data_IF_051662674552
#
_entry.id   IF_051662674552
#
_cell.length_a   1.000
_cell.length_b   1.000
_cell.length_c   1.000
_cell.angle_alpha   90.00
_cell.angle_beta   90.00
_cell.angle_gamma   90.00
#
_symmetry.space_group_name_H-M   'P 1'
#
loop_
_entity.id
_entity.type
_entity.pdbx_description
1 polymer ?
#
# COMPACT_ATOMS: atom_id res chain seq x y z
N UNK A 1 -15.26 -7.04 10.11
CA UNK A 1 -14.63 -5.23 10.21
C UNK A 1 -14.87 -4.68 8.86
N UNK A 2 -15.84 -3.28 8.55
CA UNK A 2 -16.23 -3.25 7.19
C UNK A 2 -14.80 -1.99 7.11
N UNK A 3 -15.51 -1.71 5.22
CA UNK A 3 -14.24 -0.52 5.05
C UNK A 3 -14.15 0.54 5.48
N UNK A 4 -15.31 1.28 6.56
CA UNK A 4 -15.39 2.87 6.98
C UNK A 4 -14.53 2.58 8.04
N UNK A 5 -14.70 0.78 9.01
CA UNK A 5 -14.12 1.06 10.24
C UNK A 5 -12.67 0.95 10.21
N UNK A 6 -11.99 0.36 8.75
CA UNK A 6 -11.10 0.10 8.51
C UNK A 6 -10.34 1.63 7.98
N UNK A 7 -10.76 2.11 7.63
CA UNK A 7 -10.67 3.55 7.09
C UNK A 7 -10.14 4.58 7.98
N UNK A 8 -11.36 4.72 9.29
CA UNK A 8 -11.24 5.27 10.61
C UNK A 8 -9.67 5.06 11.54
N UNK A 9 -9.80 3.42 11.89
CA UNK A 9 -8.15 3.18 12.40
C UNK A 9 -7.23 3.17 11.52
N UNK A 10 -7.01 3.23 10.38
CA UNK A 10 -5.99 3.58 9.09
C UNK A 10 -5.64 5.29 10.06
N UNK A 11 -6.94 6.65 9.16
CA UNK A 11 -6.46 7.70 9.95
C UNK A 11 -6.03 7.92 10.99
N UNK A 12 -6.39 7.11 12.16
CA UNK A 12 -5.89 7.42 13.52
C UNK A 12 -4.25 6.93 13.54
N UNK A 13 -3.71 6.16 12.87
CA UNK A 13 -2.69 5.96 13.28
C UNK A 13 -1.51 7.17 12.91
N UNK A 14 -2.09 7.92 11.92
CA UNK A 14 -0.80 8.86 11.47
C UNK A 14 -1.54 10.32 12.00
N UNK A 15 -2.96 10.42 11.76
CA UNK A 15 -4.24 11.88 11.97
C UNK A 15 -4.67 11.73 13.43
N UNK A 16 -4.54 12.58 14.25
CA UNK A 16 -5.33 13.07 15.47
C UNK A 16 -6.88 13.83 15.19
N UNK A 17 -6.75 14.23 13.97
CA UNK A 17 -7.92 14.89 13.58
C UNK A 17 -8.11 14.98 12.42
N UNK A 18 -9.84 14.51 11.60
CA UNK A 18 -9.74 14.25 10.31
C UNK A 18 -9.94 15.70 9.22
N UNK A 19 -10.13 16.77 10.20
CA UNK A 19 -9.59 18.31 9.86
C UNK A 19 -7.77 18.19 8.65
N UNK A 20 -7.46 17.27 9.98
CA UNK A 20 -6.24 17.79 9.27
C UNK A 20 -5.50 16.46 7.80
N UNK A 21 -6.18 15.83 7.93
CA UNK A 21 -6.43 14.60 6.63
C UNK A 21 -6.89 15.36 5.59
N UNK A 22 -7.99 16.08 5.63
CA UNK A 22 -8.77 16.64 4.47
C UNK A 22 -7.91 18.07 4.50
N UNK A 23 -7.29 18.51 4.80
CA UNK A 23 -6.18 19.79 4.03
C UNK A 23 -5.33 18.85 3.90
N UNK A 24 -4.70 18.12 4.17
CA UNK A 24 -3.39 17.35 3.72
C UNK A 24 -3.81 16.85 1.80
N UNK A 25 -5.36 16.81 2.09
CA UNK A 25 -5.95 15.87 0.61
C UNK A 25 -6.34 17.17 -0.12
N UNK A 26 -6.58 17.98 0.15
CA UNK A 26 -7.16 19.16 -0.18
C UNK A 26 -8.79 19.02 -0.99
N UNK A 27 -9.00 18.29 0.00
CA UNK A 27 -10.48 17.68 0.10
C UNK A 27 -11.09 18.68 1.15
N UNK A 28 -12.99 18.69 1.02
CA UNK A 28 -13.70 18.90 1.57
C UNK A 28 -13.66 18.02 3.22
N UNK A 29 -14.16 18.62 4.14
CA UNK A 29 -14.32 17.91 5.36
C UNK A 29 -15.70 16.91 5.35
N UNK A 30 -16.83 17.79 4.60
CA UNK A 30 -17.80 17.08 4.66
C UNK A 30 -17.91 15.81 3.64
N UNK A 31 -16.84 15.56 2.47
CA UNK A 31 -16.64 14.79 1.65
C UNK A 31 -16.27 13.66 2.50
N UNK A 32 -14.87 14.37 3.11
CA UNK A 32 -13.90 13.15 3.99
C UNK A 32 -14.76 12.54 4.84
N UNK A 33 -15.66 13.70 5.54
CA UNK A 33 -16.24 12.73 6.73
C UNK A 33 -17.23 11.91 6.29
N UNK A 34 -18.36 11.75 4.44
CA UNK A 34 -18.85 10.75 4.00
C UNK A 34 -17.84 9.66 3.85
N UNK A 35 -17.19 9.65 3.58
CA UNK A 35 -16.04 8.48 2.95
C UNK A 35 -16.06 7.52 4.39
N UNK A 36 -15.39 8.06 5.50
CA UNK A 36 -15.48 7.73 6.85
C UNK A 36 -16.48 7.33 7.48
N UNK A 37 -17.80 7.58 6.99
CA UNK A 37 -19.08 7.28 7.38
C UNK A 37 -19.97 5.98 5.96
N UNK A 38 -19.07 5.31 5.17
CA UNK A 38 -19.19 4.40 4.61
C UNK A 38 -19.94 4.55 3.33
N UNK A 39 -20.37 5.97 3.22
CA UNK A 39 -20.37 6.22 1.76
C UNK A 39 -19.12 5.99 0.53
N UNK A 40 -19.38 5.64 -0.74
CA UNK A 40 -18.82 5.44 -1.80
C UNK A 40 -17.64 6.20 -2.25
N UNK A 41 -16.29 5.81 -2.11
CA UNK A 41 -14.96 6.69 -1.46
C UNK A 41 -14.49 6.45 -3.74
N UNK A 42 -14.11 8.10 -4.03
CA UNK A 42 -13.30 7.63 -5.38
C UNK A 42 -12.10 6.65 -5.43
N UNK A 43 -11.79 6.53 -6.74
CA UNK A 43 -10.52 6.08 -6.94
C UNK A 43 -9.40 6.85 -6.82
N UNK A 44 -9.38 8.08 -6.90
CA UNK A 44 -8.79 9.24 -6.41
C UNK A 44 -8.03 9.58 -5.10
N UNK A 45 -10.07 9.07 -4.06
CA UNK A 45 -8.98 9.17 -2.98
C UNK A 45 -8.23 8.10 -2.53
N UNK A 46 -8.31 6.71 -2.91
CA UNK A 46 -7.79 5.89 -2.64
C UNK A 46 -6.40 5.63 -2.82
N UNK A 47 -5.84 6.62 -4.12
CA UNK A 47 -4.85 6.53 -4.81
C UNK A 47 -4.43 7.76 -3.42
N UNK A 48 -4.39 8.48 -3.19
CA UNK A 48 -4.33 9.46 -2.11
C UNK A 48 -4.05 8.80 -0.74
N UNK A 49 -5.07 7.88 -0.07
CA UNK A 49 -4.35 6.87 0.63
C UNK A 49 -3.25 6.31 0.58
N UNK A 50 -3.04 5.54 -0.17
CA UNK A 50 -2.19 4.56 -0.53
C UNK A 50 -0.66 5.52 -0.65
N UNK A 51 -0.63 6.71 -1.25
CA UNK A 51 0.47 7.45 -1.09
C UNK A 51 0.64 7.91 0.35
N UNK A 52 0.29 8.28 0.98
CA UNK A 52 -0.13 8.99 2.52
C UNK A 52 0.21 7.76 3.67
N UNK A 53 -0.32 6.65 3.29
CA UNK A 53 -0.06 5.71 3.95
C UNK A 53 0.46 4.03 3.27
N UNK A 54 2.09 4.20 2.77
CA UNK A 54 2.08 3.46 1.76
C UNK A 54 2.69 2.15 2.55
N UNK A 55 2.36 1.82 4.00
CA UNK A 55 2.66 0.61 4.93
C UNK A 55 1.54 -0.40 4.41
N UNK A 56 0.27 -0.11 3.93
CA UNK A 56 -1.17 -0.23 4.04
C UNK A 56 -1.54 -1.21 2.46
N UNK A 57 -1.75 -2.51 3.27
CA UNK A 57 -2.36 -2.93 1.85
C UNK A 57 -3.32 -2.87 1.57
N UNK A 58 -3.79 -2.38 -0.18
CA UNK A 58 -5.31 -2.12 -0.58
C UNK A 58 -6.24 -2.91 -0.73
N UNK A 59 -5.51 -4.72 -0.70
CA UNK A 59 -6.60 -5.59 -0.18
C UNK A 59 -7.24 -5.59 1.27
N UNK A 60 -6.26 -5.44 1.91
CA UNK A 60 -7.02 -5.38 3.43
C UNK A 60 -8.16 -4.35 3.56
N UNK A 61 -7.82 -3.12 2.77
CA UNK A 61 -8.58 -1.93 3.23
C UNK A 61 -9.86 -2.42 2.57
N UNK A 62 -10.11 -2.84 1.15
CA UNK A 62 -11.27 -2.83 -0.03
C UNK A 62 -11.89 -3.98 0.92
N UNK A 63 -11.48 -4.88 0.90
CA UNK A 63 -12.36 -6.64 1.48
C UNK A 63 -12.81 -6.82 2.44
N UNK A 64 -14.50 -6.52 2.27
CA UNK A 64 -15.30 -6.90 3.41
C UNK A 64 -15.07 -8.38 3.80
N UNK A 65 -14.93 -8.53 5.28
CA UNK A 65 -14.46 -10.27 6.10
C UNK A 65 -13.74 -11.29 5.29
N UNK A 66 -12.21 -11.17 6.08
CA UNK A 66 -11.55 -12.31 6.30
C UNK A 66 -12.30 -13.31 7.36
N UNK A 67 -13.22 -13.82 6.75
CA UNK A 67 -13.56 -15.34 7.78
C UNK A 67 -13.37 -16.45 6.39
N UNK A 68 -11.61 -17.12 6.51
CA UNK A 68 -11.24 -17.87 5.88
C UNK A 68 -10.92 -17.19 4.45
N UNK A 69 -10.41 -16.71 3.59
CA UNK A 69 -9.66 -16.41 2.41
C UNK A 69 -7.96 -16.26 2.21
N UNK A 70 -7.36 -16.65 3.49
CA UNK A 70 -5.93 -16.78 3.33
C UNK A 70 -5.80 -17.62 1.72
N UNK A 71 -5.52 -17.72 0.50
CA UNK A 71 -4.60 -18.15 -0.21
C UNK A 71 -3.17 -17.32 0.36
N UNK A 72 -2.44 -18.45 0.80
CA UNK A 72 -0.80 -18.36 0.96
C UNK A 72 0.01 -17.90 -0.21
N UNK A 73 -0.63 -16.79 -1.01
CA UNK A 73 0.10 -15.99 -1.97
C UNK A 73 1.07 -15.13 -1.20
N UNK A 74 2.51 -15.61 -1.27
CA UNK A 74 3.62 -14.68 -0.66
C UNK A 74 3.05 -13.14 -1.21
N UNK A 75 3.09 -12.63 0.07
CA UNK A 75 2.78 -11.39 -0.44
C UNK A 75 4.36 -10.83 -1.27
N UNK A 76 4.17 -10.31 -2.26
CA UNK A 76 4.90 -9.58 -3.19
C UNK A 76 5.39 -8.35 -2.51
N UNK A 77 6.18 -8.00 -1.99
CA UNK A 77 6.31 -6.57 -1.55
C UNK A 77 6.08 -6.38 -2.50
N UNK A 78 5.28 -5.34 -2.64
CA UNK A 78 5.10 -3.78 -3.48
C UNK A 78 6.18 -3.11 -3.36
N UNK A 79 7.53 -3.50 -3.82
CA UNK A 79 8.34 -2.01 -3.27
C UNK A 79 7.78 -0.58 -3.83
N UNK A 80 7.02 -0.04 -2.91
CA UNK A 80 6.75 1.52 -3.68
C UNK A 80 8.28 1.96 -3.18
N UNK A 81 9.20 2.57 -4.41
CA UNK A 81 10.43 3.07 -4.23
C UNK A 81 11.79 2.48 -3.30
N UNK A 82 11.92 1.38 -3.81
CA UNK A 82 13.09 1.01 -3.09
C UNK A 82 14.15 2.24 -4.16
N UNK A 83 15.29 2.85 -2.93
CA UNK A 83 15.95 4.20 -3.75
C UNK A 83 16.77 3.50 -4.94
N UNK A 84 17.44 4.32 -5.37
CA UNK A 84 17.80 3.90 -7.24
C UNK A 84 19.53 3.41 -6.59
N UNK A 85 20.07 3.33 -5.37
CA UNK A 85 20.85 3.03 -4.56
C UNK A 85 20.87 1.55 -4.29
N UNK A 86 19.53 1.02 -3.84
CA UNK A 86 18.93 -0.16 -3.80
C UNK A 86 18.65 -1.17 -4.82
N UNK A 87 18.16 -0.36 -5.61
CA UNK A 87 17.62 -1.03 -7.28
C UNK A 87 19.01 -1.40 -8.37
N UNK A 88 20.42 -0.71 -7.79
CA UNK A 88 21.48 -0.72 -8.73
C UNK A 88 22.29 -2.30 -7.53
N UNK A 89 21.83 -2.34 -6.64
CA UNK A 89 22.42 -3.21 -5.41
C UNK A 89 21.90 -4.66 -6.08
N UNK A 90 20.85 -4.72 -6.15
CA UNK A 90 20.23 -5.87 -6.51
C UNK A 90 20.32 -5.99 -7.61
N UNK A 91 20.45 -5.06 -9.04
CA UNK A 91 21.25 -5.57 -10.35
C UNK A 91 22.15 -6.02 -10.20
N UNK A 92 23.30 -5.89 -9.32
CA UNK A 92 24.79 -6.45 -9.10
C UNK A 92 24.42 -7.80 -8.67
N UNK A 93 23.58 -7.76 -7.73
CA UNK A 93 23.77 -9.31 -7.28
C UNK A 93 22.98 -10.11 -8.08
N UNK A 94 21.93 -9.84 -9.19
CA UNK A 94 21.51 -10.64 -9.97
C UNK A 94 22.40 -10.80 -11.20
N UNK A 95 23.30 -9.87 -11.51
CA UNK A 95 24.47 -9.94 -12.59
C UNK A 95 25.84 -10.79 -12.40
N UNK A 96 25.55 -11.42 -10.88
CA UNK A 96 26.61 -11.92 -10.78
C UNK A 96 26.28 -12.91 -10.31
N UNK A 97 25.28 -13.39 -9.99
CA UNK A 97 24.65 -15.34 -10.01
C UNK A 97 24.39 -15.11 -11.49
N UNK A 98 24.16 -14.67 -12.58
CA UNK A 98 23.55 -14.81 -13.63
C UNK A 98 24.93 -15.21 -14.61
N UNK A 99 26.13 -14.44 -13.86
CA UNK A 99 27.43 -14.93 -14.64
C UNK A 99 28.29 -16.22 -14.51
N UNK A 100 27.43 -16.72 -12.39
CA UNK A 100 28.50 -17.85 -12.11
C UNK A 100 27.36 -18.92 -13.08
N UNK A 101 26.21 -18.85 -13.29
CA UNK A 101 25.50 -20.03 -13.93
C UNK A 101 26.10 -20.33 -15.27
N UNK A 102 26.58 -19.28 -16.13
CA UNK A 102 26.78 -18.76 -17.14
C UNK A 102 28.29 -19.99 -17.09
N UNK A 103 29.21 -19.31 -16.30
CA UNK A 103 30.54 -20.40 -16.08
C UNK A 103 30.28 -21.77 -15.41
N UNK A 104 29.16 -22.23 -14.80
CA UNK A 104 29.10 -23.10 -14.43
C UNK A 104 28.42 -24.04 -15.82
N UNK A 105 28.03 -23.42 -16.67
CA UNK A 105 27.54 -24.61 -17.97
C UNK A 105 28.41 -24.73 -19.16
N UNK A 106 29.84 -24.17 -19.03
CA UNK A 106 30.89 -24.51 -19.74
C UNK A 106 31.76 -25.36 -19.72
N UNK A 107 31.47 -25.98 -18.41
CA UNK A 107 32.12 -27.41 -17.98
C UNK A 107 31.34 -28.56 -18.13
#
# INVERSE_FOLDING_TARGET
MKFEDKLRQLIKTKYSKLGDLADKFEMNYSQLSQYVNGKKVSIEFLIKIIEEFPEVDLNWLLRENQSNGMLNETSETYKTSTSKEEIISEIEILLKELKTQLASKEN
#
